data_IF_482627315796
#
_entry.id   IF_482627315796
#
_cell.length_a   1.000
_cell.length_b   1.000
_cell.length_c   1.000
_cell.angle_alpha   90.00
_cell.angle_beta   90.00
_cell.angle_gamma   90.00
#
_symmetry.space_group_name_H-M   'P 1'
#
loop_
_entity.id
_entity.type
_entity.pdbx_description
1 polymer ?
#
# COMPACT_ATOMS: atom_id res chain seq x y z
N UNK A 1 -8.67 -10.62 -21.29
CA UNK A 1 -8.86 -9.36 -20.66
C UNK A 1 -7.62 -8.75 -19.81
N UNK A 2 -7.45 -7.86 -20.07
CA UNK A 2 -6.36 -7.57 -19.24
C UNK A 2 -6.46 -7.59 -17.50
N UNK A 3 -5.41 -8.21 -16.94
CA UNK A 3 -5.37 -7.94 -15.48
C UNK A 3 -4.99 -7.26 -15.10
N UNK A 4 -5.10 -6.53 -13.90
CA UNK A 4 -4.92 -4.95 -13.58
C UNK A 4 -4.10 -5.62 -12.14
N UNK A 5 -2.89 -5.17 -12.14
CA UNK A 5 -1.59 -5.79 -11.22
C UNK A 5 -2.58 -4.79 -10.04
N UNK A 6 -2.29 -5.09 -8.99
CA UNK A 6 -3.08 -4.74 -7.34
C UNK A 6 -2.78 -5.03 -6.17
N UNK A 7 -2.24 -4.13 -5.50
CA UNK A 7 -1.28 -4.42 -3.63
C UNK A 7 -2.46 -4.51 -2.57
N UNK A 8 -2.50 -5.14 -1.83
CA UNK A 8 -3.43 -4.55 -0.63
C UNK A 8 -2.48 -5.32 0.50
N UNK A 9 -2.93 -5.08 1.77
CA UNK A 9 -2.21 -4.43 3.22
C UNK A 9 -3.23 -5.32 4.53
N UNK A 10 -2.72 -6.24 4.90
CA UNK A 10 -3.22 -6.75 5.83
C UNK A 10 -1.82 -5.31 7.01
N UNK A 11 -3.19 -4.46 7.64
CA UNK A 11 -2.63 -4.06 9.14
C UNK A 11 -2.66 -4.36 10.18
N UNK A 12 -1.76 -4.94 10.75
CA UNK A 12 -2.01 -6.03 12.08
C UNK A 12 -1.36 -5.21 13.40
N UNK A 13 -2.32 -5.85 14.56
CA UNK A 13 -2.10 -5.26 15.77
C UNK A 13 -1.97 -5.97 17.09
N UNK A 14 -1.38 -6.06 17.71
CA UNK A 14 -1.36 -7.11 19.10
C UNK A 14 -2.12 -5.66 19.96
N UNK A 15 -3.88 -6.40 20.47
CA UNK A 15 -4.48 -6.22 21.60
C UNK A 15 -4.25 -6.84 22.62
N UNK A 16 -4.16 -6.81 24.49
CA UNK A 16 -4.44 -7.82 25.15
C UNK A 16 -4.34 -9.31 24.71
N UNK A 17 -2.86 -9.40 24.08
CA UNK A 17 -2.66 -10.68 23.29
C UNK A 17 -3.28 -11.06 22.21
N UNK A 18 -4.40 -10.46 21.44
CA UNK A 18 -5.08 -11.36 20.79
C UNK A 18 -4.50 -10.53 19.21
N UNK A 19 -4.27 -10.95 18.28
CA UNK A 19 -3.51 -10.12 17.26
C UNK A 19 -5.29 -10.10 16.39
N UNK A 20 -5.08 -8.80 15.92
CA UNK A 20 -6.69 -7.83 15.30
C UNK A 20 -6.07 -7.44 13.44
N UNK A 21 -5.92 -7.69 12.63
CA UNK A 21 -6.20 -7.17 11.53
C UNK A 21 -7.03 -6.30 10.95
N UNK A 22 -6.82 -5.07 10.83
CA UNK A 22 -7.74 -3.65 9.95
C UNK A 22 -8.63 -3.92 9.10
N UNK A 23 -9.90 -4.08 9.10
CA UNK A 23 -10.71 -4.03 7.80
C UNK A 23 -11.60 -2.74 7.40
N UNK A 24 -12.41 -2.65 6.38
CA UNK A 24 -12.35 -1.18 6.20
C UNK A 24 -14.31 -1.65 5.64
N UNK A 25 -14.88 -1.72 5.69
CA UNK A 25 -16.84 -1.67 5.09
C UNK A 25 -17.11 -0.90 3.75
N UNK A 26 -16.70 -1.61 2.42
CA UNK A 26 -17.32 -0.32 1.90
C UNK A 26 -18.68 -0.42 1.08
N UNK A 27 -18.80 1.19 0.87
CA UNK A 27 -19.76 1.73 1.37
C UNK A 27 -21.30 0.72 0.30
N UNK A 28 -22.52 1.05 0.75
CA UNK A 28 -23.24 -0.23 0.32
C UNK A 28 -23.77 0.64 -1.10
N UNK A 29 -23.23 2.05 -1.55
CA UNK A 29 -23.61 2.62 -2.97
C UNK A 29 -22.70 2.02 -4.35
N UNK A 30 -21.33 1.58 -3.77
CA UNK A 30 -20.87 0.85 -4.76
C UNK A 30 -20.90 -0.03 -5.93
N UNK A 31 -20.35 0.17 -6.95
CA UNK A 31 -20.64 -0.85 -8.09
C UNK A 31 -20.17 -2.06 -8.15
N UNK A 32 -18.88 -2.14 -6.82
CA UNK A 32 -18.17 -3.32 -7.24
C UNK A 32 -17.92 -4.06 -5.90
N UNK A 33 -18.20 -4.88 -5.25
CA UNK A 33 -18.03 -5.98 -3.98
C UNK A 33 -18.93 -4.66 -2.45
N UNK A 34 -20.33 -4.29 -3.23
CA UNK A 34 -20.82 -3.43 -1.87
C UNK A 34 -20.83 -3.56 -0.84
N UNK A 35 -20.67 -3.06 0.56
CA UNK A 35 -20.79 -4.25 1.91
C UNK A 35 -19.99 -5.09 1.74
N UNK A 36 -19.16 -4.96 1.63
CA UNK A 36 -18.05 -6.11 1.72
C UNK A 36 -16.77 -5.92 2.67
N UNK A 37 -16.35 -6.21 3.45
CA UNK A 37 -15.09 -6.32 4.07
C UNK A 37 -13.79 -6.68 3.57
N UNK A 38 -13.10 -5.24 3.71
CA UNK A 38 -11.68 -5.47 2.51
C UNK A 38 -10.54 -5.07 3.42
N UNK A 39 -9.38 -5.18 2.67
CA UNK A 39 -8.39 -4.78 3.38
C UNK A 39 -7.81 -3.28 2.72
N UNK A 40 -7.27 -2.40 3.28
CA UNK A 40 -6.66 -1.34 2.77
C UNK A 40 -5.84 -2.20 1.44
N UNK A 41 -6.14 -1.28 0.19
CA UNK A 41 -5.95 -1.53 -1.27
C UNK A 41 -6.08 -1.53 -2.59
N UNK A 42 -5.75 -1.51 -3.27
CA UNK A 42 -5.90 -0.79 -4.80
C UNK A 42 -5.41 -0.95 -5.99
N UNK A 43 -5.15 -0.50 -6.94
CA UNK A 43 -4.02 -0.83 -8.12
C UNK A 43 -3.12 0.32 -8.25
N UNK A 44 -2.51 -0.61 -9.30
CA UNK A 44 -0.60 0.24 -9.33
C UNK A 44 -0.93 1.31 -9.97
N UNK A 45 -0.95 2.48 -9.38
CA UNK A 45 -0.74 3.88 -10.54
C UNK A 45 0.56 4.32 -11.10
N UNK A 46 0.39 4.48 -12.38
CA UNK A 46 1.77 5.09 -13.00
C UNK A 46 2.61 5.60 -12.24
N UNK A 47 2.62 6.26 -11.52
CA UNK A 47 3.33 7.13 -10.59
C UNK A 47 3.79 6.03 -9.59
N UNK A 48 3.55 5.19 -9.32
CA UNK A 48 4.18 4.22 -8.34
C UNK A 48 5.16 4.02 -9.17
N UNK A 49 5.08 3.43 -9.88
CA UNK A 49 5.98 2.73 -11.16
C UNK A 49 7.46 3.48 -11.88
N UNK A 50 6.90 5.21 -11.46
CA UNK A 50 7.90 6.14 -11.91
C UNK A 50 9.12 6.15 -11.48
N UNK A 51 10.71 6.75 -12.07
CA UNK A 51 11.95 7.23 -11.57
C UNK A 51 11.72 7.59 -9.99
N UNK A 52 10.45 8.49 -9.97
CA UNK A 52 10.26 9.31 -8.91
C UNK A 52 9.76 8.38 -7.58
N UNK A 53 9.12 7.78 -7.68
CA UNK A 53 8.61 6.63 -6.81
C UNK A 53 9.89 5.87 -6.36
N UNK A 54 10.61 5.67 -7.18
CA UNK A 54 11.89 4.27 -7.26
C UNK A 54 13.17 5.20 -6.68
N UNK A 55 13.04 6.72 -6.43
CA UNK A 55 14.04 7.07 -5.90
C UNK A 55 13.32 7.53 -4.41
N UNK A 56 12.67 7.00 -4.03
CA UNK A 56 12.04 7.35 -2.68
C UNK A 56 12.02 5.81 -2.19
N UNK A 57 12.18 4.98 -2.88
CA UNK A 57 12.78 3.84 -2.09
C UNK A 57 14.13 3.79 -1.19
N UNK A 58 14.54 3.44 -0.37
CA UNK A 58 15.40 3.21 0.29
C UNK A 58 16.37 2.27 -0.17
N UNK A 59 17.90 2.37 -0.52
CA UNK A 59 18.79 1.59 -1.40
C UNK A 59 18.83 0.02 -0.95
N UNK A 60 18.73 0.25 1.14
CA UNK A 60 18.76 -1.40 1.33
C UNK A 60 17.55 -2.08 1.46
N UNK A 61 16.11 -1.72 1.39
CA UNK A 61 14.95 -2.27 1.07
C UNK A 61 15.02 -2.85 0.10
N UNK A 62 15.48 -2.01 -1.38
CA UNK A 62 15.43 -3.06 -2.81
C UNK A 62 15.59 -4.12 -2.96
N UNK A 63 16.66 -4.32 -2.39
CA UNK A 63 17.48 -5.77 -2.07
C UNK A 63 16.47 -6.94 -1.57
N UNK A 64 15.90 -6.13 -0.26
CA UNK A 64 14.73 -7.45 -0.01
C UNK A 64 13.30 -7.43 -0.91
N UNK A 65 12.85 -6.19 -1.49
CA UNK A 65 11.45 -6.48 -2.23
C UNK A 65 11.84 -6.99 -3.15
N UNK A 66 12.72 -7.12 -4.26
CA UNK A 66 12.65 -7.58 -5.58
C UNK A 66 12.95 -8.94 -5.48
N UNK A 67 13.42 -9.87 -4.62
CA UNK A 67 13.30 -11.00 -4.66
C UNK A 67 12.20 -11.73 -4.16
N UNK A 68 11.48 -11.60 -3.57
CA UNK A 68 10.29 -12.46 -3.40
C UNK A 68 9.32 -12.58 -3.99
N UNK A 69 8.59 -11.45 -4.78
CA UNK A 69 7.62 -11.39 -5.78
C UNK A 69 7.96 -12.15 -7.53
N UNK A 70 6.86 -13.13 -7.62
CA UNK A 70 6.83 -14.34 -8.80
C UNK A 70 5.45 -14.13 -9.55
N UNK A 71 5.52 -14.16 -10.82
CA UNK A 71 4.58 -13.87 -11.69
C UNK A 71 3.78 -15.46 -11.23
N UNK A 72 2.26 -15.89 -12.22
CA UNK A 72 1.90 -16.58 -11.66
C UNK A 72 2.54 -18.08 -12.56
N UNK A 73 3.52 -17.97 -13.34
CA UNK A 73 4.30 -18.65 -14.08
C UNK A 73 6.06 -19.26 -13.30
N UNK A 74 5.73 -18.86 -11.66
CA UNK A 74 7.27 -18.85 -10.91
C UNK A 74 8.04 -18.30 -11.14
N UNK A 75 8.27 -17.06 -12.88
CA UNK A 75 8.99 -16.27 -12.58
C UNK A 75 8.83 -15.12 -11.93
N UNK A 76 10.75 -14.53 -11.80
CA UNK A 76 10.88 -13.44 -10.86
C UNK A 76 9.86 -12.34 -11.61
N UNK A 77 9.15 -11.58 -10.88
CA UNK A 77 9.06 -10.10 -11.01
C UNK A 77 10.28 -9.38 -11.24
N UNK A 78 10.09 -8.62 -12.61
CA UNK A 78 11.05 -7.45 -12.77
C UNK A 78 11.02 -6.67 -11.59
N UNK A 79 11.80 -6.09 -11.37
CA UNK A 79 12.59 -5.38 -9.91
C UNK A 79 11.87 -4.20 -9.99
N UNK A 80 11.28 -3.36 -11.25
CA UNK A 80 10.50 -1.95 -11.28
C UNK A 80 9.08 -2.50 -11.05
N UNK A 81 8.82 -3.67 -11.64
CA UNK A 81 7.40 -4.22 -11.28
C UNK A 81 7.15 -4.21 -9.51
N UNK A 82 7.78 -5.07 -9.24
CA UNK A 82 8.02 -5.17 -8.01
C UNK A 82 8.20 -4.02 -6.80
N UNK A 83 8.97 -3.29 -7.06
CA UNK A 83 8.77 -1.77 -6.39
C UNK A 83 7.46 -1.18 -6.78
N UNK A 84 6.87 -0.79 -7.63
CA UNK A 84 5.36 -0.33 -7.96
C UNK A 84 4.75 -0.77 -7.13
N UNK A 85 4.65 -2.37 -7.12
CA UNK A 85 3.37 -3.00 -5.76
C UNK A 85 3.89 -2.69 -4.50
N UNK A 86 4.89 -2.44 -4.00
CA UNK A 86 5.58 -2.00 -2.74
C UNK A 86 5.25 -0.61 -2.72
N UNK A 87 5.14 0.19 -3.58
CA UNK A 87 5.14 1.81 -3.32
C UNK A 87 3.57 1.92 -3.42
N UNK A 88 2.62 1.14 -4.47
CA UNK A 88 1.59 0.59 -4.76
C UNK A 88 0.89 1.10 -2.57
N UNK A 89 1.44 -0.76 -2.30
CA UNK A 89 0.95 -0.70 -0.83
C UNK A 89 0.88 0.34 0.10
N UNK A 90 1.64 0.95 -0.06
CA UNK A 90 2.19 2.28 0.92
C UNK A 90 1.33 3.13 1.06
N UNK A 91 1.12 3.63 -0.27
CA UNK A 91 -0.40 4.53 -0.87
C UNK A 91 -1.45 4.79 -0.72
N UNK A 92 -1.59 3.26 -0.77
CA UNK A 92 -3.04 2.32 -0.52
C UNK A 92 -3.04 2.62 0.81
N UNK A 93 -2.18 2.30 1.61
CA UNK A 93 -2.24 2.37 3.17
C UNK A 93 -2.51 3.41 3.90
N UNK A 94 -2.01 4.92 3.19
CA UNK A 94 -2.13 5.83 3.41
C UNK A 94 -3.17 7.02 3.30
N UNK A 95 -3.98 6.12 1.63
CA UNK A 95 -5.15 6.70 1.17
C UNK A 95 -5.96 6.11 2.01
N UNK A 96 -7.11 5.11 2.30
CA UNK A 96 -7.57 4.40 2.45
C UNK A 96 -7.24 4.29 4.24
N UNK A 97 -6.27 3.97 5.27
CA UNK A 97 -6.29 3.81 6.65
C UNK A 97 -5.65 4.44 7.09
N UNK A 98 -5.32 6.01 6.94
CA UNK A 98 -4.63 6.72 7.24
C UNK A 98 -3.26 6.82 7.65
N UNK A 99 -2.42 5.05 7.89
CA UNK A 99 -1.07 4.66 8.09
C UNK A 99 -0.45 5.28 6.76
N UNK A 100 0.91 6.17 7.40
CA UNK A 100 2.08 6.61 6.51
C UNK A 100 3.10 5.45 7.23
N UNK A 101 3.41 4.58 6.09
CA UNK A 101 5.02 3.48 5.64
C UNK A 101 5.90 4.44 5.16
N UNK A 102 6.12 5.34 5.84
CA UNK A 102 7.57 5.98 5.78
C UNK A 102 8.54 6.71 6.82
N UNK A 103 10.05 6.56 6.44
CA UNK A 103 10.83 7.29 7.29
C UNK A 103 11.64 8.00 6.98
N UNK A 104 12.35 9.08 7.64
CA UNK A 104 13.31 10.39 7.39
C UNK A 104 14.18 9.52 6.31
N UNK A 105 15.52 10.48 6.01
CA UNK A 105 16.77 9.80 5.60
C UNK A 105 17.80 9.15 6.64
N UNK A 106 17.31 9.12 7.88
CA UNK A 106 18.25 8.51 9.27
C UNK A 106 17.25 7.31 9.28
N UNK A 107 17.06 6.96 8.45
CA UNK A 107 15.46 5.70 8.64
C UNK A 107 14.54 5.80 9.64
N UNK A 108 14.30 7.06 10.77
CA UNK A 108 13.34 6.98 11.61
C UNK A 108 11.87 7.25 11.11
N UNK A 109 11.20 5.89 11.78
CA UNK A 109 9.55 6.26 11.84
C UNK A 109 8.91 7.77 11.42
N UNK A 110 8.14 8.09 10.48
CA UNK A 110 7.55 9.17 10.39
C UNK A 110 6.55 9.39 11.95
N UNK A 111 7.16 10.50 12.63
CA UNK A 111 5.87 10.72 13.88
C UNK A 111 4.91 11.10 13.88
N UNK A 112 3.82 10.53 14.86
CA UNK A 112 2.82 10.89 14.65
C UNK A 112 2.01 12.72 14.51
N UNK A 113 2.02 13.61 14.93
CA UNK A 113 2.08 14.42 15.07
C UNK A 113 2.30 14.92 13.49
N UNK A 114 3.51 14.32 12.91
CA UNK A 114 3.41 14.58 11.11
C UNK A 114 3.08 14.28 10.60
N UNK A 115 2.39 12.52 10.32
CA UNK A 115 1.06 12.18 10.06
C UNK A 115 0.17 12.75 10.37
N UNK A 116 -0.25 12.97 11.04
CA UNK A 116 -1.84 14.18 11.34
C UNK A 116 -1.68 14.56 10.58
N UNK A 117 -0.47 15.70 10.68
CA UNK A 117 -0.49 17.25 10.32
C UNK A 117 -0.84 16.73 8.03
N UNK A 118 -0.38 15.91 8.02
CA UNK A 118 -0.43 14.84 6.66
C UNK A 118 -1.86 14.48 5.56
N UNK A 119 -2.73 14.10 6.75
CA UNK A 119 -4.18 13.47 7.16
C UNK A 119 -4.78 14.12 5.96
N UNK A 120 -5.02 15.53 5.83
CA UNK A 120 -5.79 15.95 4.85
C UNK A 120 -5.34 15.96 3.20
N UNK A 121 -4.53 15.64 2.82
CA UNK A 121 -3.63 15.40 1.52
C UNK A 121 -4.61 14.12 1.04
N UNK A 122 -4.64 13.23 2.02
CA UNK A 122 -5.59 11.76 1.29
C UNK A 122 -6.08 11.46 0.14
N UNK A 123 -7.50 12.59 0.43
CA UNK A 123 -8.21 12.80 -1.05
C UNK A 123 -7.68 13.44 -1.91
N UNK A 124 -6.49 14.07 -1.98
CA UNK A 124 -5.80 14.72 -3.06
C UNK A 124 -5.06 13.54 -4.30
N UNK A 125 -4.95 12.20 -3.12
CA UNK A 125 -3.69 11.35 -3.10
C UNK A 125 -4.44 10.18 -3.82
N UNK A 126 -5.72 9.78 -3.29
CA UNK A 126 -6.56 9.09 -4.35
C UNK A 126 -6.79 9.48 -5.56
N UNK A 127 -7.47 10.84 -5.68
CA UNK A 127 -7.40 11.45 -6.97
C UNK A 127 -6.59 11.33 -8.21
N UNK A 128 -4.91 11.54 -7.51
CA UNK A 128 -3.60 11.26 -8.44
C UNK A 128 -2.50 10.79 -7.68
N UNK A 129 -2.42 9.78 -7.46
CA UNK A 129 -1.11 8.44 -7.04
C UNK A 129 -0.12 9.62 -7.04
N UNK A 130 -0.07 10.36 -7.95
CA UNK A 130 1.29 11.24 -8.05
C UNK A 130 1.87 12.33 -6.69
N UNK A 131 0.97 12.89 -5.94
CA UNK A 131 0.50 13.19 -5.50
C UNK A 131 1.25 12.55 -3.94
N UNK A 132 0.73 11.35 -4.20
CA UNK A 132 2.12 10.69 -2.86
C UNK A 132 3.50 10.74 -3.02
N UNK A 133 3.62 10.44 -4.43
CA UNK A 133 5.20 10.88 -4.07
C UNK A 133 5.63 12.31 -4.17
N UNK A 134 4.75 13.10 -5.16
CA UNK A 134 5.11 14.12 -4.20
C UNK A 134 5.02 14.92 -3.07
N UNK A 135 3.76 14.32 -2.09
CA UNK A 135 4.03 14.20 -0.64
C UNK A 135 6.20 14.23 -0.32
N UNK A 136 6.17 12.98 -0.40
CA UNK A 136 7.46 12.45 -0.03
C UNK A 136 8.28 12.83 -0.25
N UNK A 137 8.77 13.73 -1.22
CA UNK A 137 10.13 14.74 -2.18
C UNK A 137 9.73 15.90 -1.34
N UNK A 138 8.56 16.23 -1.29
CA UNK A 138 8.62 17.51 -0.09
C UNK A 138 8.47 17.62 1.01
N UNK A 139 8.53 16.38 1.95
CA UNK A 139 8.04 15.80 3.11
C UNK A 139 10.36 15.53 3.48
N UNK A 140 10.57 15.30 2.47
CA UNK A 140 11.90 14.86 2.44
C UNK A 140 11.63 12.76 3.07
N UNK A 141 10.60 12.69 2.44
CA UNK A 141 10.98 11.02 3.36
C UNK A 141 10.72 9.72 1.97
N UNK A 142 11.17 8.61 3.04
CA UNK A 142 11.43 7.39 1.95
C UNK A 142 10.27 6.46 1.97
N UNK A 143 10.05 5.48 1.60
CA UNK A 143 8.41 4.51 1.21
C UNK A 143 9.38 3.40 2.67
N UNK A 144 8.55 3.34 3.50
CA UNK A 144 9.13 2.14 4.40
C UNK A 144 8.78 0.69 4.39
N UNK A 145 9.33 0.41 2.96
CA UNK A 145 8.51 -1.05 2.34
C UNK A 145 9.63 -2.76 2.72
N UNK A 146 10.97 -1.83 3.79
CA UNK A 146 11.19 -3.14 4.55
C UNK A 146 10.30 -4.26 5.70
N UNK A 147 9.81 -3.26 5.82
CA UNK A 147 8.69 -4.29 6.84
C UNK A 147 7.82 -4.64 6.81
N UNK A 148 7.78 -4.80 5.33
CA UNK A 148 6.22 -4.91 4.13
C UNK A 148 6.70 -6.85 4.09
N UNK A 149 5.82 -7.98 4.65
CA UNK A 149 5.80 -8.95 4.80
C UNK A 149 5.10 -9.47 3.17
N UNK A 150 5.75 -10.21 2.49
CA UNK A 150 4.95 -10.75 1.24
C UNK A 150 4.08 -11.66 1.92
N UNK A 151 3.18 -12.02 1.68
CA UNK A 151 2.01 -13.00 2.11
C UNK A 151 1.41 -13.66 1.66
N UNK A 152 0.58 -13.22 0.31
CA UNK A 152 0.16 -13.90 -0.80
C UNK A 152 -0.26 -13.21 -1.84
N UNK A 153 -0.52 -14.34 -2.92
CA UNK A 153 -0.94 -14.04 -4.07
C UNK A 153 -2.01 -14.82 -4.63
N UNK A 154 -3.02 -13.86 -5.14
CA UNK A 154 -4.54 -13.96 -5.42
C UNK A 154 -4.77 -12.85 -6.82
N UNK A 155 -5.61 -14.16 -7.52
CA UNK A 155 -6.00 -13.50 -9.02
C UNK A 155 -7.06 -14.26 -8.98
N UNK A 156 -8.32 -12.51 -9.54
CA UNK A 156 -9.68 -12.87 -9.72
C UNK A 156 -9.95 -13.93 -10.71
N UNK A 157 -10.62 -14.71 -10.37
CA UNK A 157 -11.45 -15.98 -11.20
C UNK A 157 -11.64 -15.53 -12.79
N UNK A 158 -11.34 -16.20 -13.91
CA UNK A 158 -11.63 -15.54 -15.42
C UNK A 158 -13.09 -15.51 -15.66
N UNK A 159 -14.32 -15.81 -14.93
CA UNK A 159 -15.45 -15.65 -14.88
C UNK A 159 -15.80 -14.07 -14.44
N UNK A 160 -15.14 -13.40 -13.83
CA UNK A 160 -15.31 -12.03 -13.58
C UNK A 160 -15.28 -11.16 -14.22
N UNK A 161 -15.93 -9.89 -14.51
CA UNK A 161 -15.63 -9.17 -15.79
C UNK A 161 -14.46 -8.20 -15.50
N UNK A 162 -13.86 -7.98 -13.86
CA UNK A 162 -12.80 -7.20 -13.44
C UNK A 162 -12.03 -8.01 -12.96
N UNK A 163 -10.72 -8.20 -13.93
CA UNK A 163 -9.79 -9.17 -12.68
C UNK A 163 -8.30 -8.15 -12.00
N UNK A 164 -8.07 -8.47 -11.11
CA UNK A 164 -7.05 -8.50 -11.11
C UNK A 164 -5.86 -9.22 -10.64
N UNK A 165 -4.60 -8.93 -9.98
CA UNK A 165 -3.37 -9.71 -10.09
C UNK A 165 -3.06 -9.02 -9.18
N UNK A 166 -3.16 -9.54 -7.73
CA UNK A 166 -3.20 -8.72 -6.24
C UNK A 166 -2.10 -9.20 -5.06
N UNK A 167 -1.30 -8.55 -4.80
CA UNK A 167 -0.19 -9.19 -4.15
C UNK A 167 -0.44 -9.09 -2.80
N UNK A 168 -0.54 -9.60 -1.86
CA UNK A 168 -1.24 -9.44 -0.23
C UNK A 168 0.19 -9.27 0.41
N UNK A 169 0.57 -8.16 1.16
CA UNK A 169 1.10 -7.58 2.24
C UNK A 169 1.16 -7.42 3.58
N UNK A 170 1.89 -7.84 4.92
CA UNK A 170 1.64 -7.97 6.56
C UNK A 170 2.43 -7.21 6.23
N UNK A 171 1.89 -5.81 7.65
CA UNK A 171 2.92 -5.80 8.08
C UNK A 171 2.00 -5.17 9.77
N UNK A 172 2.56 -5.08 10.83
CA UNK A 172 2.28 -3.94 12.16
C UNK A 172 1.97 -3.07 11.87
N UNK A 173 1.21 -2.17 12.39
CA UNK A 173 0.56 -0.86 12.29
C UNK A 173 2.06 -0.01 13.32
N UNK A 174 2.67 1.07 12.28
CA UNK A 174 3.54 1.49 12.93
C UNK A 174 3.15 2.00 14.64
N UNK A 175 3.86 2.10 15.89
CA UNK A 175 3.59 2.55 17.25
C UNK A 175 3.26 3.97 16.77
N UNK A 176 2.14 4.23 17.52
CA UNK A 176 1.34 5.64 17.45
C UNK A 176 0.32 6.08 16.55
N UNK A 177 1.17 5.59 15.39
CA UNK A 177 -0.19 5.81 14.44
C UNK A 177 -1.57 5.65 14.28
N UNK A 178 -2.16 6.56 14.43
CA UNK A 178 -4.18 6.34 14.79
C UNK A 178 -4.56 5.84 13.58
N UNK A 179 -5.10 4.59 13.45
CA UNK A 179 -5.89 4.12 12.25
C UNK A 179 -7.19 5.18 11.81
N UNK A 180 -7.54 5.81 10.48
CA UNK A 180 -8.42 6.22 10.43
C UNK A 180 -9.01 5.86 9.27
N UNK A 181 -10.24 4.86 8.83
CA UNK A 181 -10.83 4.40 7.87
C UNK A 181 -11.23 5.45 7.17
N UNK A 182 -10.81 5.95 5.92
CA UNK A 182 -12.12 6.38 4.80
C UNK A 182 -12.75 5.50 4.47
N UNK A 183 -14.07 6.14 4.64
CA UNK A 183 -15.36 5.05 4.12
C UNK A 183 -15.63 6.08 3.20
N UNK A 184 -15.45 6.55 2.57
CA UNK A 184 -16.39 7.13 1.31
C UNK A 184 -16.18 6.40 0.06
N UNK A 185 -15.05 5.55 -0.13
CA UNK A 185 -15.06 4.87 -1.64
C UNK A 185 -16.16 3.42 -1.31
#
# INVERSE_FOLDING_TARGET
RLMRAAATVLLLRELESELEVLMMRRGAGLAFMADMWVFPGGRIDVADASAAARARVAPEALASCCGQLHSLHGERLADDDAIALHVAACRETFEEAGVLLARDRAGRPCSPDRVAALQPLRGEIERDGGRFIALLEAEDLYVDIGPLVYWSHWITPSIEPKRYDTRFFAIPVPPDQAVSADLSE
#
